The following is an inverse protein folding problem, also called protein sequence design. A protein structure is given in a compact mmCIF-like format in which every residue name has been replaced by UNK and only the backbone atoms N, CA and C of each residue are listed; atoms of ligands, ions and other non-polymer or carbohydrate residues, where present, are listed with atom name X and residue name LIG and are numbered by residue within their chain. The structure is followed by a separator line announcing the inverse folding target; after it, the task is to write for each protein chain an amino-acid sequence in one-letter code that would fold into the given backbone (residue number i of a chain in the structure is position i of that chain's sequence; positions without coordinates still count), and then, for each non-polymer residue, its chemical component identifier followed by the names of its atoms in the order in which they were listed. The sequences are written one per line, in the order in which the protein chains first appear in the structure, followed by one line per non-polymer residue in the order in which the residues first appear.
data_IF_758209810142
#
_entry.id   IF_758209810142
#
_cell.length_a   1.000
_cell.length_b   1.000
_cell.length_c   1.000
_cell.angle_alpha   90.00
_cell.angle_beta   90.00
_cell.angle_gamma   90.00
#
_symmetry.space_group_name_H-M   'P 1'
#
loop_
_entity.id
_entity.type
_entity.pdbx_description
1 polymer ?
#
# COMPACT_ATOMS: atom_id res chain seq x y z
N UNK A 1 20.27 -1.88 -27.73
CA UNK A 1 21.22 -1.49 -26.75
C UNK A 1 20.72 -0.98 -25.71
N UNK A 2 21.31 -1.00 -24.49
CA UNK A 2 20.59 -0.24 -23.34
C UNK A 2 21.68 0.85 -22.16
N UNK A 3 21.38 2.02 -21.69
CA UNK A 3 22.09 2.45 -20.73
C UNK A 3 22.63 1.98 -19.41
N UNK A 4 22.17 0.55 -19.07
CA UNK A 4 22.64 -0.03 -18.04
C UNK A 4 23.92 -0.57 -18.28
N UNK A 5 24.81 -0.26 -16.77
CA UNK A 5 26.06 -1.01 -16.98
C UNK A 5 26.59 -1.62 -15.35
N UNK A 6 26.69 -2.84 -14.82
CA UNK A 6 27.17 -3.44 -13.82
C UNK A 6 27.80 -3.07 -12.93
N UNK A 7 28.18 -2.77 -11.83
CA UNK A 7 29.19 -2.56 -11.16
C UNK A 7 29.25 -3.03 -9.97
N UNK A 8 29.58 -3.35 -9.00
CA UNK A 8 29.95 -4.34 -7.73
C UNK A 8 30.00 -2.52 -6.68
N UNK A 9 29.86 -1.72 -6.97
CA UNK A 9 30.32 -0.58 -6.17
C UNK A 9 30.67 -0.56 -4.69
N UNK A 10 29.87 -1.50 -4.05
CA UNK A 10 29.30 -1.65 -2.98
C UNK A 10 30.39 -2.26 -2.21
N UNK A 11 30.74 -3.38 -2.88
CA UNK A 11 31.91 -3.98 -2.22
C UNK A 11 33.39 -3.50 -2.69
N UNK A 12 33.50 -2.21 -3.58
CA UNK A 12 34.25 -1.81 -3.76
C UNK A 12 35.05 -0.96 -2.31
N UNK A 13 36.53 -0.49 -2.63
CA UNK A 13 37.09 0.41 -1.72
C UNK A 13 37.01 2.17 -2.14
N UNK A 14 36.55 2.46 -1.23
CA UNK A 14 36.18 4.36 -1.43
C UNK A 14 37.23 5.09 -3.27
N UNK A 15 38.42 4.91 -2.81
CA UNK A 15 39.54 5.01 -3.62
C UNK A 15 39.17 4.64 -5.34
N UNK A 16 38.84 3.28 -5.98
CA UNK A 16 38.50 2.53 -6.75
C UNK A 16 36.99 2.66 -7.13
N UNK A 17 35.46 3.14 -6.13
CA UNK A 17 34.82 3.41 -6.85
C UNK A 17 34.57 4.54 -8.43
N UNK A 18 35.77 5.70 -7.96
CA UNK A 18 35.35 6.86 -9.28
C UNK A 18 36.08 6.28 -10.35
N UNK A 19 37.20 5.39 -10.65
CA UNK A 19 37.80 4.86 -11.12
C UNK A 19 36.77 3.73 -11.94
N UNK A 20 35.93 3.29 -11.09
CA UNK A 20 34.85 2.30 -11.39
C UNK A 20 33.90 2.60 -12.45
N UNK A 21 33.21 3.84 -11.50
CA UNK A 21 32.15 4.74 -12.30
C UNK A 21 32.65 5.52 -13.67
N UNK A 22 33.74 6.13 -13.65
CA UNK A 22 34.32 6.08 -15.11
C UNK A 22 33.37 5.50 -15.70
N UNK A 23 33.83 3.99 -16.37
CA UNK A 23 33.47 3.35 -16.90
C UNK A 23 32.05 3.30 -17.79
N UNK A 24 31.13 3.54 -16.33
CA UNK A 24 29.48 3.59 -16.44
C UNK A 24 29.11 4.99 -17.42
N UNK A 25 30.07 5.71 -16.93
CA UNK A 25 29.98 7.23 -17.61
C UNK A 25 30.20 7.31 -18.95
N UNK A 26 31.36 6.28 -19.42
CA UNK A 26 31.59 5.86 -20.97
C UNK A 26 30.46 5.44 -21.53
N UNK A 27 29.99 4.83 -20.61
CA UNK A 27 28.60 3.47 -21.47
C UNK A 27 27.74 4.35 -21.84
N UNK A 28 27.43 5.73 -21.22
CA UNK A 28 26.06 6.52 -21.14
C UNK A 28 26.62 7.50 -22.68
N UNK A 29 27.95 7.87 -22.65
CA UNK A 29 28.33 8.75 -23.39
C UNK A 29 28.25 7.81 -24.79
N UNK A 30 28.94 6.66 -24.76
CA UNK A 30 28.48 5.56 -25.85
C UNK A 30 27.39 5.14 -26.46
N UNK A 31 26.12 5.22 -25.18
CA UNK A 31 24.68 5.22 -25.82
C UNK A 31 24.34 6.19 -26.37
N UNK A 32 24.91 7.57 -26.15
CA UNK A 32 24.11 8.72 -26.44
C UNK A 32 24.60 8.61 -28.07
N UNK A 33 26.21 8.53 -28.28
CA UNK A 33 26.52 8.21 -29.43
C UNK A 33 25.75 7.66 -30.28
N UNK A 34 25.39 6.69 -29.76
CA UNK A 34 24.52 5.57 -30.94
C UNK A 34 23.19 6.11 -31.57
N UNK A 35 22.86 6.66 -30.25
CA UNK A 35 21.32 7.43 -30.45
C UNK A 35 21.77 8.55 -31.70
N UNK A 36 22.58 9.39 -31.77
CA UNK A 36 22.92 10.73 -32.66
C UNK A 36 22.96 9.91 -33.85
N UNK A 37 24.07 8.83 -34.01
CA UNK A 37 24.79 8.32 -35.08
C UNK A 37 23.83 6.97 -35.80
N UNK A 38 23.61 6.49 -35.12
CA UNK A 38 22.97 5.08 -35.53
C UNK A 38 21.38 5.01 -35.61
N UNK A 39 20.84 6.01 -34.53
CA UNK A 39 19.05 6.23 -34.71
C UNK A 39 18.97 7.52 -35.43
N UNK A 40 19.40 8.22 -35.51
CA UNK A 40 19.83 9.65 -36.29
C UNK A 40 19.10 10.34 -35.80
N UNK A 41 18.82 10.57 -34.26
CA UNK A 41 18.69 11.41 -33.49
C UNK A 41 19.34 12.37 -33.24
N UNK A 42 20.60 13.31 -34.11
CA UNK A 42 21.34 14.36 -33.89
C UNK A 42 21.18 15.15 -32.74
N UNK A 43 19.81 15.45 -32.87
CA UNK A 43 19.22 16.72 -32.07
C UNK A 43 19.49 16.78 -30.33
N UNK A 44 19.93 15.42 -29.49
CA UNK A 44 19.59 14.72 -28.85
C UNK A 44 20.81 14.61 -28.22
N UNK A 45 20.96 15.18 -26.56
CA UNK A 45 22.23 15.67 -26.11
C UNK A 45 22.64 15.61 -24.97
N UNK A 46 23.21 16.08 -23.98
CA UNK A 46 23.30 16.27 -22.73
C UNK A 46 22.18 17.75 -22.16
N UNK A 47 21.27 17.26 -20.90
CA UNK A 47 21.48 19.02 -20.60
C UNK A 47 22.47 20.09 -20.10
N UNK A 48 22.61 20.64 -20.66
CA UNK A 48 23.66 21.97 -20.32
C UNK A 48 23.80 23.07 -19.42
N UNK A 49 22.45 23.03 -18.85
CA UNK A 49 21.52 23.74 -17.94
C UNK A 49 21.29 23.20 -16.92
N UNK A 50 20.85 21.36 -16.58
CA UNK A 50 20.57 20.84 -15.29
C UNK A 50 22.08 20.73 -14.63
N UNK A 51 22.98 20.32 -14.59
CA UNK A 51 23.75 19.37 -14.00
C UNK A 51 24.98 19.95 -14.13
N UNK A 52 25.49 21.26 -13.07
CA UNK A 52 27.24 21.92 -13.48
C UNK A 52 27.74 20.96 -12.97
N UNK A 53 28.23 19.58 -13.83
CA UNK A 53 29.37 19.36 -13.59
C UNK A 53 29.94 19.06 -14.95
N UNK A 54 31.55 18.67 -14.89
CA UNK A 54 32.46 19.35 -15.71
C UNK A 54 32.11 18.10 -17.18
N UNK A 55 31.19 16.99 -16.60
CA UNK A 55 31.04 16.14 -17.65
C UNK A 55 29.67 16.24 -18.13
N UNK A 56 29.19 17.37 -17.48
CA UNK A 56 27.14 17.52 -18.06
C UNK A 56 26.57 16.21 -17.46
N UNK A 57 27.23 15.55 -16.73
CA UNK A 57 26.38 14.22 -16.09
C UNK A 57 26.08 14.46 -14.59
N UNK A 58 24.42 13.69 -14.27
CA UNK A 58 24.33 14.05 -12.99
C UNK A 58 25.12 13.47 -11.62
N UNK A 59 25.00 14.04 -10.67
CA UNK A 59 25.97 14.03 -9.75
C UNK A 59 26.36 12.85 -9.19
N UNK A 60 24.96 12.04 -9.12
CA UNK A 60 25.33 10.86 -8.74
C UNK A 60 24.74 9.29 -9.64
N UNK A 61 24.73 8.22 -9.79
CA UNK A 61 24.30 7.21 -10.81
C UNK A 61 22.68 6.98 -10.04
N UNK A 62 22.29 6.94 -11.10
CA UNK A 62 20.71 5.76 -10.69
C UNK A 62 21.07 4.37 -9.83
N UNK A 63 21.08 4.05 -8.62
CA UNK A 63 21.38 2.92 -8.11
C UNK A 63 19.97 2.29 -8.64
N UNK A 64 19.57 1.02 -9.52
CA UNK A 64 18.75 0.38 -9.48
C UNK A 64 18.96 -0.69 -8.62
N UNK A 65 20.20 -1.32 -7.79
CA UNK A 65 19.90 -2.47 -6.79
C UNK A 65 21.26 -1.76 -6.08
N UNK A 66 20.67 -2.19 -4.71
CA UNK A 66 21.87 -2.18 -3.70
C UNK A 66 21.60 -3.07 -2.27
N UNK A 67 22.00 -2.54 -1.14
CA UNK A 67 22.11 -3.17 -0.06
C UNK A 67 20.79 -2.38 0.41
N UNK A 68 20.04 -4.00 0.89
CA UNK A 68 18.48 -3.58 1.25
C UNK A 68 18.65 -3.96 3.15
N UNK A 69 17.63 -3.20 4.33
CA UNK A 69 18.03 -3.60 5.54
C UNK A 69 17.17 -5.17 5.91
N UNK A 70 17.79 -5.55 6.76
CA UNK A 70 16.44 -6.28 7.10
C UNK A 70 15.33 -6.02 7.99
N UNK A 71 14.57 -5.66 7.62
CA UNK A 71 12.95 -4.61 8.20
C UNK A 71 12.04 -5.94 9.17
N UNK A 72 11.53 -4.67 10.41
CA UNK A 72 10.66 -5.77 11.19
C UNK A 72 9.58 -6.85 10.06
N UNK A 73 9.14 -5.83 8.84
CA UNK A 73 8.61 -7.31 8.11
C UNK A 73 9.08 -6.82 6.80
N UNK A 74 9.22 -8.23 5.66
CA UNK A 74 9.57 -8.49 4.35
C UNK A 74 8.61 -8.81 3.58
N UNK A 75 8.64 -7.89 2.78
CA UNK A 75 7.80 -7.69 1.49
C UNK A 75 8.28 -8.72 0.73
N UNK A 76 7.44 -9.59 -0.18
CA UNK A 76 8.31 -10.46 -1.26
C UNK A 76 6.86 -10.89 -2.77
N UNK A 77 7.49 -11.53 -3.31
CA UNK A 77 6.53 -11.46 -4.29
C UNK A 77 5.21 -12.58 -3.80
N UNK A 78 5.36 -13.15 -3.22
CA UNK A 78 3.85 -14.02 -2.90
C UNK A 78 2.81 -13.08 -2.07
N UNK A 79 3.34 -12.66 -1.39
CA UNK A 79 2.42 -11.06 -0.64
C UNK A 79 1.87 -10.27 -1.42
N UNK A 80 2.78 -10.46 -2.74
CA UNK A 80 1.76 -9.49 -3.60
C UNK A 80 1.05 -10.01 -4.34
N UNK A 81 1.38 -11.34 -4.85
CA UNK A 81 0.39 -12.27 -5.82
C UNK A 81 -0.79 -12.59 -4.69
N UNK A 82 -0.70 -12.70 -3.26
CA UNK A 82 -2.15 -13.25 -3.01
C UNK A 82 -1.77 -12.64 -1.84
N UNK A 83 -2.49 -11.05 -1.24
CA UNK A 83 -1.95 -10.66 0.02
C UNK A 83 -2.59 -11.18 0.85
N UNK A 84 -4.07 -11.47 0.98
CA UNK A 84 -4.68 -12.06 2.03
C UNK A 84 -4.32 -13.74 1.91
N UNK A 85 -4.16 -14.34 1.70
CA UNK A 85 -3.49 -15.74 1.35
C UNK A 85 -2.03 -16.24 1.85
N UNK A 86 -1.07 -15.00 2.05
CA UNK A 86 0.32 -15.43 1.96
C UNK A 86 1.08 -15.57 3.55
N UNK A 87 -0.23 -15.89 4.21
CA UNK A 87 0.00 -16.16 6.01
C UNK A 87 0.97 -15.07 6.23
N UNK A 88 1.10 -14.26 6.30
CA UNK A 88 1.64 -12.66 6.77
C UNK A 88 0.47 -12.35 6.12
N UNK A 89 -0.24 -11.19 7.24
CA UNK A 89 -1.15 -10.01 6.56
C UNK A 89 -0.69 -8.57 6.75
N UNK A 90 0.42 -8.39 5.91
CA UNK A 90 1.43 -7.69 5.81
C UNK A 90 0.24 -6.21 4.72
N UNK A 91 -0.88 -6.59 4.35
CA UNK A 91 -1.76 -5.64 4.11
C UNK A 91 -2.20 -4.91 4.70
N UNK A 92 -2.34 -4.98 6.17
CA UNK A 92 -2.97 -4.45 7.26
C UNK A 92 -2.02 -2.93 7.81
N UNK A 93 -0.78 -3.59 7.44
CA UNK A 93 0.18 -2.50 7.99
C UNK A 93 0.91 -1.78 7.03
N UNK A 94 -0.35 -1.36 5.54
CA UNK A 94 0.30 -0.82 4.51
C UNK A 94 0.41 1.08 4.78
N UNK A 95 1.19 1.73 4.21
CA UNK A 95 1.58 2.56 4.37
C UNK A 95 1.69 3.12 2.78
N UNK A 96 2.08 2.58 1.94
CA UNK A 96 2.56 3.35 0.41
C UNK A 96 1.86 2.26 -0.65
N UNK A 97 1.53 2.77 -1.60
CA UNK A 97 0.95 1.19 -2.80
C UNK A 97 1.95 1.59 -4.12
N UNK A 98 2.08 0.79 -4.61
CA UNK A 98 3.25 0.53 -5.71
C UNK A 98 1.88 -0.73 -7.13
N UNK A 99 1.64 -0.10 -8.20
CA UNK A 99 1.48 -0.81 -9.37
C UNK A 99 2.27 -1.08 -10.45
N UNK A 100 3.54 -1.08 -10.25
CA UNK A 100 4.57 -1.54 -11.74
C UNK A 100 5.12 -2.73 -11.20
N UNK A 101 4.56 -3.63 -12.61
CA UNK A 101 5.42 -5.35 -12.85
C UNK A 101 6.76 -6.04 -12.00
N UNK A 102 7.02 -6.98 -12.30
CA UNK A 102 8.35 -6.97 -11.84
C UNK A 102 8.87 -7.36 -12.62
N UNK A 103 10.16 -5.84 -13.04
CA UNK A 103 10.90 -5.54 -13.61
C UNK A 103 12.70 -5.35 -13.43
N UNK A 104 13.12 -6.76 -13.53
CA UNK A 104 14.62 -7.29 -13.75
C UNK A 104 15.26 -7.29 -15.20
N UNK A 105 16.34 -6.83 -15.47
CA UNK A 105 16.81 -6.88 -16.49
C UNK A 105 18.28 -7.32 -16.24
N UNK A 106 18.43 -8.52 -17.11
CA UNK A 106 19.79 -9.72 -16.96
C UNK A 106 20.61 -8.83 -18.01
N UNK A 107 20.49 -8.44 -19.22
CA UNK A 107 21.14 -8.32 -20.11
C UNK A 107 22.36 -7.91 -20.38
N UNK A 108 22.62 -7.18 -19.47
CA UNK A 108 24.57 -6.79 -18.87
C UNK A 108 25.02 -8.03 -18.31
N UNK A 109 24.18 -9.10 -18.17
CA UNK A 109 24.93 -10.45 -17.28
C UNK A 109 24.38 -11.43 -17.59
N UNK A 110 25.04 -12.22 -18.88
CA UNK A 110 24.14 -12.95 -19.55
C UNK A 110 24.08 -14.27 -18.40
N UNK A 111 24.72 -14.70 -17.37
CA UNK A 111 25.40 -15.72 -16.82
C UNK A 111 24.20 -15.48 -15.27
N UNK A 112 23.70 -14.45 -15.46
CA UNK A 112 22.46 -14.36 -14.46
C UNK A 112 21.44 -15.58 -14.84
N UNK A 113 20.56 -16.16 -13.54
CA UNK A 113 19.31 -16.97 -13.69
C UNK A 113 18.50 -16.47 -14.72
N UNK A 114 17.67 -17.09 -15.45
CA UNK A 114 16.69 -16.83 -16.53
C UNK A 114 15.28 -16.94 -15.93
N UNK A 115 15.08 -15.79 -14.95
CA UNK A 115 13.88 -15.86 -14.18
C UNK A 115 12.54 -14.76 -15.27
N UNK A 116 11.54 -15.87 -15.49
CA UNK A 116 9.83 -15.76 -15.61
C UNK A 116 9.63 -15.02 -14.67
N UNK A 117 8.82 -14.07 -14.38
CA UNK A 117 7.98 -13.06 -13.24
C UNK A 117 6.72 -13.46 -14.12
N UNK A 118 5.89 -13.98 -12.39
CA UNK A 118 4.40 -13.55 -13.09
C UNK A 118 3.96 -12.54 -13.21
N UNK A 119 2.88 -12.22 -13.42
CA UNK A 119 1.82 -11.29 -13.42
C UNK A 119 1.61 -10.93 -12.34
N UNK A 120 1.82 -9.88 -11.58
CA UNK A 120 1.40 -9.22 -10.37
C UNK A 120 0.35 -8.27 -10.47
N UNK A 121 -0.28 -8.10 -9.28
CA UNK A 121 -1.79 -7.04 -8.86
C UNK A 121 -0.58 -5.59 -8.57
N UNK A 122 -1.82 -4.36 -8.47
CA UNK A 122 -1.01 -3.81 -7.17
C UNK A 122 -1.01 -3.89 -6.05
N UNK A 123 0.16 -3.10 -5.08
CA UNK A 123 0.77 -3.89 -3.92
C UNK A 123 0.83 -2.46 -3.45
N UNK A 124 0.69 -2.95 -1.89
CA UNK A 124 0.83 -2.47 -0.69
C UNK A 124 2.35 -2.23 0.28
N UNK A 125 2.93 -1.26 0.68
CA UNK A 125 4.55 -1.62 1.37
C UNK A 125 4.22 -1.33 2.69
N UNK A 126 4.34 -2.58 3.68
CA UNK A 126 4.31 -2.55 5.05
C UNK A 126 4.95 -1.23 5.97
N UNK A 127 4.47 -1.21 7.04
CA UNK A 127 5.07 0.12 7.69
C UNK A 127 6.58 -0.65 8.43
N UNK A 128 6.80 -2.24 8.63
CA UNK A 128 7.76 -2.73 9.34
C UNK A 128 8.86 -3.04 7.96
N UNK A 129 8.60 -2.83 7.15
CA UNK A 129 9.80 -2.81 5.63
C UNK A 129 10.63 -1.53 6.08
N UNK A 130 10.29 -0.39 6.54
CA UNK A 130 10.96 0.76 6.61
C UNK A 130 11.99 0.87 8.06
N UNK A 131 11.96 -0.11 9.02
CA UNK A 131 12.05 -0.15 10.22
C UNK A 131 13.32 -1.58 10.94
N UNK A 132 14.08 -1.11 10.57
CA UNK A 132 15.63 -1.98 10.96
C UNK A 132 15.41 -2.90 12.30
N UNK A 133 15.44 -4.20 11.94
CA UNK A 133 15.19 -5.12 13.52
C UNK A 133 16.60 -4.99 14.52
N UNK A 134 17.22 -4.45 14.06
CA UNK A 134 18.46 -4.44 15.11
C UNK A 134 19.23 -3.21 14.96
N UNK A 135 18.78 -1.83 14.59
CA UNK A 135 19.24 -0.43 14.49
C UNK A 135 17.75 0.49 15.20
N UNK A 136 18.43 0.94 16.12
CA UNK A 136 17.15 1.37 17.00
C UNK A 136 16.91 3.24 16.27
N UNK A 137 16.41 4.15 16.06
CA UNK A 137 15.79 5.46 15.49
C UNK A 137 16.34 5.68 13.86
N UNK A 138 16.65 4.08 13.39
CA UNK A 138 16.97 4.57 11.66
C UNK A 138 15.62 4.19 11.27
N UNK A 139 15.29 4.70 10.29
CA UNK A 139 13.94 4.62 9.18
C UNK A 139 15.22 4.75 7.80
N UNK A 140 14.78 3.60 6.66
CA UNK A 140 14.93 3.55 5.47
C UNK A 140 13.55 4.19 5.37
N UNK A 141 14.42 5.80 4.07
CA UNK A 141 12.89 6.21 3.28
C UNK A 141 13.45 6.20 1.48
N UNK A 142 14.13 4.97 1.05
CA UNK A 142 14.47 4.49 -0.28
C UNK A 142 14.55 2.84 -0.35
N UNK A 143 14.83 2.40 -1.89
CA UNK A 143 14.83 1.73 -2.39
C UNK A 143 15.81 0.17 -1.05
N UNK A 144 16.70 0.66 -0.18
CA UNK A 144 16.93 -0.16 0.66
C UNK A 144 16.03 -0.78 1.79
N UNK A 145 14.48 0.03 1.31
CA UNK A 145 13.46 -1.02 2.40
C UNK A 145 13.37 -2.48 2.52
N UNK A 146 12.99 -3.21 3.27
CA UNK A 146 13.09 -4.54 3.76
C UNK A 146 12.38 -5.37 3.06
N UNK A 147 12.62 -5.46 1.39
CA UNK A 147 11.84 -6.69 0.04
C UNK A 147 12.99 -7.82 0.06
N UNK A 148 12.48 -8.23 -0.46
CA UNK A 148 12.87 -9.31 -1.49
C UNK A 148 13.71 -9.16 -2.78
N UNK A 149 14.90 -9.29 -2.86
CA UNK A 149 15.16 -9.17 -4.73
C UNK A 149 14.42 -8.70 -5.60
N UNK A 150 13.39 -10.00 -6.08
CA UNK A 150 12.23 -10.19 -6.98
C UNK A 150 11.40 -9.17 -6.37
N UNK A 151 10.71 -8.90 -5.55
CA UNK A 151 9.75 -8.24 -5.40
C UNK A 151 10.14 -6.45 -5.32
N UNK A 152 11.64 -6.09 -5.36
CA UNK A 152 12.60 -4.97 -5.04
C UNK A 152 12.27 -4.34 -7.04
N UNK A 153 11.92 -5.14 -7.78
CA UNK A 153 11.92 -5.22 -9.60
C UNK A 153 10.64 -4.33 -9.44
N UNK A 154 10.12 -4.47 -8.32
CA UNK A 154 8.88 -3.48 -8.47
C UNK A 154 8.79 -2.16 -7.84
N UNK A 155 9.02 -2.61 -6.41
CA UNK A 155 9.00 -1.32 -4.88
C UNK A 155 10.05 -0.25 -5.36
N UNK A 156 10.96 -0.37 -6.09
CA UNK A 156 12.28 0.44 -6.52
C UNK A 156 11.75 2.22 -7.14
N UNK A 157 10.50 2.09 -7.79
CA UNK A 157 9.99 3.21 -8.45
C UNK A 157 10.09 4.27 -8.14
N UNK A 158 10.27 5.10 -8.89
CA UNK A 158 10.18 6.48 -7.65
C UNK A 158 8.61 6.89 -7.26
N UNK A 159 7.31 6.98 -8.06
CA UNK A 159 6.19 7.14 -7.33
C UNK A 159 6.06 6.03 -6.21
N UNK A 160 6.77 4.93 -5.94
CA UNK A 160 6.51 4.02 -4.46
C UNK A 160 7.52 4.66 -3.74
N UNK A 161 8.71 5.50 -4.10
CA UNK A 161 9.49 5.66 -3.00
C UNK A 161 9.34 7.01 -2.58
N UNK A 162 8.82 7.84 -3.24
CA UNK A 162 8.18 9.00 -2.41
C UNK A 162 7.38 8.69 -1.61
N UNK A 163 6.34 8.24 -1.82
CA UNK A 163 5.72 7.44 -0.52
C UNK A 163 5.75 7.18 0.63
N UNK A 164 6.54 6.09 0.05
CA UNK A 164 7.52 5.34 1.31
C UNK A 164 8.21 6.65 2.10
N UNK A 165 9.28 7.57 1.25
CA UNK A 165 9.51 8.90 2.27
C UNK A 165 8.66 9.64 3.04
N UNK A 166 7.76 9.84 2.09
CA UNK A 166 6.55 10.14 3.17
C UNK A 166 6.31 9.88 4.23
N UNK A 167 6.30 8.13 4.41
CA UNK A 167 5.60 7.81 5.49
C UNK A 167 6.74 7.81 6.54
N UNK A 168 7.85 7.41 6.16
CA UNK A 168 9.00 7.38 7.01
C UNK A 168 8.94 8.85 7.55
N UNK A 169 9.07 9.77 6.48
CA UNK A 169 8.69 11.36 7.44
C UNK A 169 8.16 11.41 8.67
N UNK A 170 6.77 10.87 8.27
CA UNK A 170 5.29 10.84 9.25
C UNK A 170 5.60 10.32 10.90
N UNK A 171 6.54 8.85 10.39
CA UNK A 171 6.64 8.21 11.30
C UNK A 171 8.03 8.53 12.15
N UNK A 172 9.13 9.33 11.67
CA UNK A 172 9.86 9.85 12.14
C UNK A 172 8.95 11.14 13.00
N UNK A 173 8.29 11.82 12.62
CA UNK A 173 7.58 13.05 13.27
C UNK A 173 6.40 12.72 14.52
N UNK A 174 5.72 11.46 14.06
CA UNK A 174 5.06 10.77 15.09
C UNK A 174 6.12 10.04 16.09
N UNK A 175 6.99 9.34 16.11
CA UNK A 175 8.28 9.25 17.43
C UNK A 175 8.78 10.47 18.10
N UNK A 176 9.29 11.10 17.49
CA UNK A 176 9.38 12.35 18.55
C UNK A 176 8.40 12.87 18.92
N UNK A 177 7.02 13.45 18.17
CA UNK A 177 6.25 13.82 19.34
C UNK A 177 5.91 13.05 20.16
N UNK A 178 6.25 11.48 20.73
CA UNK A 178 5.39 11.04 21.60
C UNK A 178 6.23 10.10 22.46
N UNK A 179 7.94 10.64 22.11
CA UNK A 179 8.87 9.99 22.64
C UNK A 179 8.97 8.42 22.51
N UNK A 180 8.57 7.91 21.67
CA UNK A 180 9.24 6.62 21.46
C UNK A 180 10.14 6.05 20.37
N UNK A 181 10.37 5.34 20.06
CA UNK A 181 11.40 4.61 19.26
C UNK A 181 10.25 4.40 18.14
N UNK A 182 10.48 4.66 16.72
CA UNK A 182 9.82 4.83 15.21
C UNK A 182 9.24 3.09 15.43
N UNK A 183 9.92 1.94 15.90
CA UNK A 183 9.37 0.62 16.18
C UNK A 183 8.38 0.67 16.97
N UNK A 184 8.17 1.74 17.86
CA UNK A 184 7.01 1.58 18.80
C UNK A 184 5.92 2.62 18.82
N UNK A 185 6.00 3.07 17.58
CA UNK A 185 4.62 4.11 17.15
C UNK A 185 3.41 2.91 16.52
N UNK A 186 2.71 3.16 17.25
CA UNK A 186 1.56 2.37 16.97
C UNK A 186 1.04 3.12 15.31
N UNK A 187 0.88 1.51 14.46
CA UNK A 187 0.75 1.63 13.22
C UNK A 187 -0.19 2.00 12.70
N UNK A 188 -1.69 2.07 13.28
CA UNK A 188 -2.84 2.92 12.63
C UNK A 188 -2.32 4.54 13.06
N UNK A 189 -2.01 4.75 13.71
CA UNK A 189 -1.68 6.63 14.14
C UNK A 189 -1.11 6.94 12.84
N UNK A 190 0.54 5.81 11.97
CA UNK A 190 1.17 6.11 11.15
C UNK A 190 0.42 6.21 10.42
N UNK A 191 -1.14 5.04 10.02
CA UNK A 191 -1.71 4.95 8.67
C UNK A 191 -2.49 6.38 9.04
N UNK A 192 -3.48 6.43 9.81
CA UNK A 192 -4.03 7.84 9.91
C UNK A 192 -3.29 8.72 9.09
N UNK A 193 -1.99 8.95 9.64
CA UNK A 193 -1.04 10.40 9.14
C UNK A 193 -0.80 9.89 7.50
N UNK A 194 -1.13 9.11 7.16
CA UNK A 194 -0.54 8.84 5.20
C UNK A 194 -2.33 9.34 5.10
N UNK A 195 -3.63 9.01 5.67
CA UNK A 195 -4.65 9.41 5.20
C UNK A 195 -5.10 11.12 4.99
N UNK A 196 -4.16 11.14 5.89
CA UNK A 196 -4.59 12.92 6.14
C UNK A 196 -4.33 13.62 4.97
N UNK A 197 -3.12 12.80 4.50
CA UNK A 197 -2.41 13.66 3.45
C UNK A 197 -2.85 12.86 1.38
N UNK A 198 -3.86 12.61 1.76
CA UNK A 198 -4.60 11.75 0.47
C UNK A 198 -3.52 10.25 0.41
N UNK A 199 -2.28 9.94 0.95
CA UNK A 199 -1.92 8.52 0.88
C UNK A 199 -2.84 7.56 1.46
N UNK A 200 -2.33 6.26 0.17
CA UNK A 200 -3.18 5.11 0.11
C UNK A 200 -2.59 4.04 1.22
N UNK A 201 -3.31 3.34 1.92
CA UNK A 201 -3.22 2.25 2.95
C UNK A 201 -2.80 0.87 1.93
N UNK A 202 -3.94 0.85 1.27
CA UNK A 202 -3.84 -0.33 -0.11
C UNK A 202 -4.83 -0.03 -1.44
N UNK A 203 -4.22 -0.23 -2.17
CA UNK A 203 -3.90 -0.18 -3.81
C UNK A 203 -5.92 -0.15 -4.23
N UNK A 204 -5.84 1.10 -4.76
CA UNK A 204 -7.24 1.10 -5.36
C UNK A 204 -7.53 2.30 -6.23
N UNK A 205 -7.73 0.90 -7.31
CA UNK A 205 -7.79 2.02 -8.29
C UNK A 205 -8.94 3.10 -8.75
N UNK A 206 -10.57 2.50 -8.24
CA UNK A 206 -11.59 3.27 -8.85
C UNK A 206 -12.17 4.09 -7.88
N UNK A 207 -11.46 4.38 -7.06
CA UNK A 207 -11.70 5.52 -6.18
C UNK A 207 -10.52 6.46 -5.82
N UNK A 208 -11.19 8.02 -5.95
CA UNK A 208 -10.09 9.06 -5.73
C UNK A 208 -9.92 9.40 -4.88
N UNK A 209 -8.74 9.93 -4.29
CA UNK A 209 -8.54 10.49 -2.77
C UNK A 209 -9.71 11.78 -2.30
N UNK A 210 -10.00 12.60 -3.59
CA UNK A 210 -10.91 13.30 -3.06
C UNK A 210 -12.62 13.28 -2.89
N UNK A 211 -12.73 11.93 -3.13
CA UNK A 211 -14.22 11.12 -2.63
C UNK A 211 -14.02 10.97 -1.79
N UNK A 212 -15.37 11.69 -0.90
CA UNK A 212 -15.75 11.74 0.51
C UNK A 212 -15.46 10.72 1.43
N UNK A 213 -15.65 9.49 0.90
CA UNK A 213 -15.72 8.39 1.38
C UNK A 213 -14.11 7.43 0.90
N UNK A 214 -13.57 8.38 0.56
CA UNK A 214 -11.86 7.38 0.54
C UNK A 214 -11.41 6.96 1.87
N UNK A 215 -11.29 7.79 2.65
CA UNK A 215 -10.36 6.95 3.93
C UNK A 215 -11.28 6.07 4.54
N UNK A 216 -12.52 6.28 4.65
CA UNK A 216 -13.34 4.82 4.95
C UNK A 216 -13.20 3.34 4.56
N UNK A 217 -13.19 3.89 2.83
CA UNK A 217 -12.50 2.54 2.05
C UNK A 217 -11.02 2.51 2.52
N UNK A 218 -10.78 3.14 2.83
CA UNK A 218 -9.24 2.58 2.76
C UNK A 218 -9.10 2.12 4.09
N UNK A 219 -9.53 2.24 5.59
CA UNK A 219 -9.73 1.74 6.57
C UNK A 219 -9.85 0.69 6.84
N UNK A 220 -11.57 0.66 5.80
CA UNK A 220 -12.13 -0.77 6.52
C UNK A 220 -11.10 -2.18 5.29
N UNK A 221 -10.57 -1.33 4.14
CA UNK A 221 -9.98 -2.53 3.12
C UNK A 221 -8.88 -3.02 4.20
N UNK A 222 -7.99 -1.64 4.90
CA UNK A 222 -7.12 -2.32 5.30
C UNK A 222 -7.14 -3.67 7.19
N UNK A 223 -8.32 -3.23 6.94
CA UNK A 223 -8.53 -4.33 8.51
C UNK A 223 -8.92 -5.71 7.75
N UNK A 224 -9.20 -5.74 6.30
CA UNK A 224 -9.29 -6.86 5.48
C UNK A 224 -10.87 -7.37 5.54
N UNK A 225 -12.33 -6.89 6.28
CA UNK A 225 -13.52 -6.92 6.07
C UNK A 225 -13.85 -6.60 4.73
N UNK A 226 -13.28 -5.45 4.14
CA UNK A 226 -13.75 -5.33 2.50
C UNK A 226 -12.35 -5.38 1.48
N UNK A 227 -12.15 -6.31 1.28
CA UNK A 227 -11.28 -6.86 0.57
C UNK A 227 -11.66 -6.13 -1.27
N UNK A 228 -9.96 -5.63 -1.91
CA UNK A 228 -10.14 -5.24 -3.16
C UNK A 228 -9.75 -6.94 -3.73
N UNK A 229 -9.81 -6.67 -5.25
CA UNK A 229 -9.40 -7.68 -6.29
C UNK A 229 -8.61 -6.94 -7.01
N UNK A 230 -6.84 -7.50 -6.74
CA UNK A 230 -5.92 -7.46 -7.82
C UNK A 230 -6.26 -7.66 -9.42
N UNK A 231 -5.63 -7.14 -9.57
CA UNK A 231 -5.69 -7.37 -11.42
C UNK A 231 -4.51 -7.09 -12.07
N UNK A 232 -3.76 -7.46 -12.87
CA UNK A 232 -2.34 -7.65 -13.28
C UNK A 232 -2.80 -6.71 -14.84
N UNK A 233 -2.37 -5.79 -15.09
CA UNK A 233 -3.00 -4.72 -15.96
C UNK A 233 -1.43 -3.96 -16.97
N UNK A 234 -1.11 -4.70 -17.84
CA UNK A 234 0.60 -3.82 -18.97
C UNK A 234 1.05 -3.79 -18.32
N UNK A 235 1.69 -2.64 -17.92
CA UNK A 235 2.69 -1.87 -17.09
C UNK A 235 2.06 -0.92 -15.71
N UNK A 236 0.58 -1.09 -15.37
CA UNK A 236 -0.07 -0.60 -14.45
C UNK A 236 -1.24 -1.26 -13.96
N UNK A 237 -0.76 -2.37 -13.38
CA UNK A 237 -1.52 -3.11 -12.35
C UNK A 237 -2.58 -2.67 -11.80
N UNK A 238 -3.92 -3.05 -11.91
CA UNK A 238 -4.76 -2.50 -10.80
C UNK A 238 -5.34 -3.07 -9.58
N UNK A 239 -5.77 -2.67 -8.59
CA UNK A 239 -6.85 -3.29 -7.44
C UNK A 239 -8.21 -2.22 -7.36
N UNK A 240 -9.19 -3.14 -7.79
CA UNK A 240 -10.27 -3.13 -7.78
C UNK A 240 -11.32 -2.87 -6.46
N UNK A 241 -11.77 -2.02 -5.70
CA UNK A 241 -12.91 -1.92 -4.80
C UNK A 241 -13.99 -2.40 -4.94
N UNK A 242 -14.50 -2.06 -6.16
CA UNK A 242 -16.15 -2.23 -6.68
C UNK A 242 -17.00 -1.39 -6.04
N UNK A 243 -16.53 -0.01 -5.57
CA UNK A 243 -17.08 0.72 -4.67
C UNK A 243 -19.09 0.58 -4.54
N UNK A 244 -19.52 0.96 -5.89
CA UNK A 244 -20.93 0.82 -6.25
C UNK A 244 -21.32 -0.76 -6.34
N UNK A 245 -20.53 -2.01 -5.88
CA UNK A 245 -21.10 -2.88 -6.04
C UNK A 245 -21.71 -3.51 -4.85
N UNK A 246 -22.63 -4.62 -5.01
CA UNK A 246 -23.46 -5.27 -3.57
C UNK A 246 -22.35 -6.41 -3.09
N UNK A 247 -23.12 -7.01 -1.83
CA UNK A 247 -22.29 -7.81 -1.13
C UNK A 247 -23.53 -8.58 -0.49
N UNK A 248 -23.77 -10.21 -0.86
CA UNK A 248 -24.52 -10.85 0.31
C UNK A 248 -24.49 -10.91 1.44
N UNK A 249 -25.10 -10.76 2.17
CA UNK A 249 -25.47 -11.45 3.67
C UNK A 249 -24.41 -12.46 4.03
N UNK A 250 -24.13 -13.24 3.46
CA UNK A 250 -23.60 -14.25 3.94
C UNK A 250 -21.51 -13.88 3.88
N UNK A 251 -21.11 -13.38 2.13
CA UNK A 251 -20.48 -13.01 2.06
C UNK A 251 -19.90 -12.21 3.15
N UNK A 252 -20.51 -10.94 3.37
CA UNK A 252 -20.08 -9.75 4.34
C UNK A 252 -19.85 -10.67 5.74
N UNK A 253 -21.09 -11.28 6.28
CA UNK A 253 -20.87 -12.03 7.75
C UNK A 253 -19.28 -12.60 7.62
N UNK A 254 -19.40 -13.71 6.72
CA UNK A 254 -17.77 -14.73 6.75
C UNK A 254 -16.50 -13.47 6.68
N UNK A 255 -16.80 -12.18 6.00
CA UNK A 255 -15.67 -11.27 6.53
C UNK A 255 -15.49 -10.53 7.63
N UNK A 256 -16.82 -10.21 8.36
CA UNK A 256 -16.93 -9.83 9.63
C UNK A 256 -16.23 -10.95 10.61
N UNK A 257 -16.76 -11.94 10.60
CA UNK A 257 -15.94 -13.27 11.32
C UNK A 257 -14.48 -13.81 11.41
N UNK A 258 -13.88 -13.60 9.99
CA UNK A 258 -12.90 -13.42 10.05
C UNK A 258 -12.21 -12.43 10.39
N UNK A 259 -12.59 -11.12 10.85
CA UNK A 259 -11.92 -9.95 11.19
C UNK A 259 -12.60 -10.27 13.04
N UNK A 260 -13.40 -10.99 13.33
CA UNK A 260 -14.16 -10.73 15.15
C UNK A 260 -14.88 -12.30 14.95
N UNK A 261 -13.88 -13.23 15.18
CA UNK A 261 -14.14 -14.34 15.24
C UNK A 261 -15.21 -14.66 16.61
N UNK A 262 -15.14 -14.03 17.34
CA UNK A 262 -16.62 -14.18 18.28
C UNK A 262 -17.64 -13.65 17.83
N UNK A 263 -18.55 -13.37 16.71
CA UNK A 263 -19.49 -12.76 16.00
C UNK A 263 -20.67 -14.39 15.69
N UNK A 264 -20.72 -13.94 16.81
CA UNK A 264 -22.01 -15.30 16.57
C UNK A 264 -23.41 -14.75 15.94
N UNK A 265 -23.92 -14.17 15.65
CA UNK A 265 -25.54 -13.62 15.29
C UNK A 265 -25.09 -13.80 13.48
N UNK A 266 -25.86 -14.25 12.64
CA UNK A 266 -26.33 -15.24 11.73
C UNK A 266 -27.89 -14.79 10.62
N UNK A 267 -27.73 -14.54 9.90
CA UNK A 267 -28.54 -13.97 9.06
C UNK A 267 -29.27 -15.19 8.49
N UNK A 268 -30.54 -15.08 9.02
CA UNK A 268 -31.77 -16.10 8.02
C UNK A 268 -31.56 -16.43 6.52
N UNK A 269 -31.17 -15.17 5.82
CA UNK A 269 -31.00 -15.53 4.53
C UNK A 269 -29.49 -15.17 3.88
N UNK A 270 -28.88 -15.93 3.69
CA UNK A 270 -26.99 -15.93 3.13
C UNK A 270 -27.29 -15.69 2.14
N UNK A 271 -27.80 -15.97 0.99
CA UNK A 271 -27.92 -15.39 -0.34
C UNK A 271 -28.37 -14.18 -0.77
N UNK A 272 -29.08 -13.46 0.46
CA UNK A 272 -29.92 -12.04 0.36
C UNK A 272 -28.70 -11.29 -0.18
N UNK A 273 -28.99 -9.81 -0.73
CA UNK A 273 -28.09 -8.70 -1.32
C UNK A 273 -28.37 -7.97 0.96
N UNK A 274 -27.31 -7.21 1.21
CA UNK A 274 -27.04 -6.88 2.24
C UNK A 274 -28.03 -5.80 1.67
N UNK A 275 -29.25 -5.30 2.61
CA UNK A 275 -29.36 -4.09 3.33
C UNK A 275 -29.27 -3.61 4.35
N UNK A 276 -30.09 -2.38 5.06
CA UNK A 276 -29.81 -1.74 6.20
C UNK A 276 -30.14 -2.74 6.94
N UNK A 277 -31.62 -2.81 6.77
CA UNK A 277 -32.59 -3.93 7.81
C UNK A 277 -31.97 -5.09 8.08
N UNK A 278 -31.16 -5.85 7.20
CA UNK A 278 -30.92 -6.91 7.42
C UNK A 278 -29.57 -7.23 7.76
N UNK A 279 -28.51 -6.22 7.38
CA UNK A 279 -27.79 -5.97 8.32
C UNK A 279 -27.66 -5.41 9.74
N UNK A 280 -28.72 -4.77 10.13
CA UNK A 280 -28.55 -4.18 11.59
C UNK A 280 -28.30 -5.27 12.45
N UNK A 281 -28.60 -6.41 12.81
CA UNK A 281 -28.34 -7.51 13.54
C UNK A 281 -26.79 -7.67 13.87
N UNK A 282 -26.47 -8.03 12.33
CA UNK A 282 -24.86 -7.78 12.15
C UNK A 282 -24.08 -6.73 13.17
N UNK A 283 -24.35 -5.54 12.49
CA UNK A 283 -23.90 -3.90 12.70
C UNK A 283 -23.74 -3.70 14.71
N UNK A 284 -25.01 -4.35 15.17
CA UNK A 284 -25.04 -4.55 16.91
C UNK A 284 -24.21 -5.92 17.14
N UNK A 285 -24.07 -6.53 16.56
CA UNK A 285 -23.66 -8.01 17.56
C UNK A 285 -22.17 -7.62 17.21
N UNK A 286 -21.76 -6.85 15.64
CA UNK A 286 -20.33 -6.34 15.71
C UNK A 286 -19.67 -5.15 16.87
N UNK A 287 -21.16 -4.49 16.97
CA UNK A 287 -20.25 -3.37 17.67
C UNK A 287 -20.03 -3.67 19.39
N UNK A 288 -21.03 -4.62 19.93
CA UNK A 288 -20.86 -5.49 21.01
C UNK A 288 -19.14 -6.34 21.20
N UNK A 289 -19.12 -6.75 20.22
CA UNK A 289 -17.56 -7.48 20.01
C UNK A 289 -16.64 -6.90 20.58
N UNK A 290 -16.87 -5.53 19.57
CA UNK A 290 -16.17 -4.49 19.49
C UNK A 290 -15.66 -3.69 20.89
N UNK A 291 -16.55 -3.57 21.66
CA UNK A 291 -16.83 -2.42 22.29
C UNK A 291 -16.71 -0.95 21.92
N UNK A 292 -17.90 -1.13 21.05
CA UNK A 292 -18.20 0.30 19.69
C UNK A 292 -18.50 1.16 21.14
N UNK A 293 -17.92 2.10 21.30
CA UNK A 293 -18.76 3.93 22.04
C UNK A 293 -19.51 4.16 20.82
N UNK A 294 -19.36 4.32 19.79
CA UNK A 294 -19.99 5.39 18.48
C UNK A 294 -21.30 4.40 18.25
N UNK A 295 -21.21 3.80 18.34
CA UNK A 295 -22.58 2.58 18.14
C UNK A 295 -23.84 3.27 19.16
N UNK A 296 -24.65 3.53 18.42
CA UNK A 296 -26.43 3.33 19.39
C UNK A 296 -26.62 1.49 19.55
N UNK A 297 -26.48 0.86 20.77
CA UNK A 297 -26.97 -0.41 21.57
C UNK A 297 -27.77 -0.91 21.70
N UNK A 298 -28.93 -0.04 21.51
CA UNK A 298 -30.01 -0.49 22.09
C UNK A 298 -31.22 -1.23 21.70
N UNK A 299 -31.00 -1.35 20.13
CA UNK A 299 -31.90 -2.17 19.37
C UNK A 299 -31.46 -2.20 18.16
N UNK A 300 -32.22 -2.60 16.95
CA UNK A 300 -32.04 -3.03 15.57
C UNK A 300 -32.55 -1.19 15.48
N UNK A 301 -34.34 -1.13 16.03
CA UNK A 301 -34.65 -0.16 15.19
C UNK A 301 -34.51 1.38 15.51
N UNK A 302 -33.67 1.28 17.04
CA UNK A 302 -33.04 2.60 17.03
C UNK A 302 -31.62 2.57 16.28
N UNK A 303 -30.79 1.96 16.17
CA UNK A 303 -29.69 1.73 14.81
C UNK A 303 -30.49 2.42 13.51
N UNK A 304 -31.63 1.65 12.79
CA UNK A 304 -32.20 2.41 11.95
C UNK A 304 -32.53 3.65 11.94
N UNK A 305 -33.67 4.02 13.07
CA UNK A 305 -33.83 5.71 12.94
C UNK A 305 -32.54 6.27 12.91
N UNK A 306 -31.36 6.44 14.50
CA UNK A 306 -29.96 7.12 14.45
C UNK A 306 -29.93 6.77 12.76
N UNK A 307 -29.54 6.18 12.44
CA UNK A 307 -28.94 6.30 10.88
C UNK A 307 -30.38 7.28 9.89
N UNK A 308 -30.95 7.06 9.75
CA UNK A 308 -31.97 7.85 8.68
C UNK A 308 -31.46 9.53 9.42
N UNK A 309 -31.67 9.79 10.60
CA UNK A 309 -31.42 10.91 10.83
C UNK A 309 -29.94 11.66 10.07
N UNK A 310 -29.10 10.97 10.40
CA UNK A 310 -27.54 11.38 10.03
C UNK A 310 -27.09 11.07 8.75
N UNK A 311 -28.06 10.21 7.87
CA UNK A 311 -27.51 9.57 6.33
C UNK A 311 -26.77 10.20 5.44
N UNK A 312 -27.51 11.96 5.47
CA UNK A 312 -26.83 12.74 4.48
C UNK A 312 -26.22 14.04 4.94
N UNK A 313 -25.86 13.58 6.26
CA UNK A 313 -24.67 14.50 6.92
C UNK A 313 -23.53 13.80 6.95
N UNK A 314 -22.75 14.87 6.96
CA UNK A 314 -21.42 14.38 7.80
C UNK A 314 -21.18 13.59 9.00
N UNK A 315 -20.65 12.26 9.52
CA UNK A 315 -19.80 11.92 8.70
C UNK A 315 -19.78 11.20 7.41
N UNK A 316 -21.29 10.79 7.76
CA UNK A 316 -21.63 9.70 6.42
C UNK A 316 -21.49 10.26 5.09
N UNK A 317 -22.54 11.06 4.92
CA UNK A 317 -22.63 11.83 3.32
C UNK A 317 -22.95 11.18 2.58
N UNK A 318 -23.76 9.88 2.77
CA UNK A 318 -24.57 8.71 2.14
C UNK A 318 -25.55 9.31 1.34
N UNK A 319 -26.35 8.97 -0.01
CA UNK A 319 -27.40 9.37 -0.60
C UNK A 319 -28.26 8.22 -0.24
N UNK A 320 -29.98 9.13 -0.74
CA UNK A 320 -31.23 7.58 -0.59
C UNK A 320 -31.21 7.29 -0.13
N UNK A 321 -31.49 7.31 1.44
CA UNK A 321 -31.72 6.61 2.55
C UNK A 321 -32.75 5.67 1.83
N UNK A 322 -33.19 4.43 2.22
CA UNK A 322 -33.69 3.13 2.08
C UNK A 322 -33.30 2.07 2.58
N UNK A 323 -33.91 1.78 3.64
CA UNK A 323 -33.45 0.73 4.84
C UNK A 323 -33.43 -0.69 4.21
N UNK A 324 -34.62 -0.68 2.88
CA UNK A 324 -34.80 -1.77 2.06
C UNK A 324 -34.25 -2.70 0.83
N UNK A 325 -33.37 -1.29 0.58
CA UNK A 325 -32.61 -1.19 -0.80
C UNK A 325 -31.05 -2.28 -0.59
N UNK A 326 -30.79 -2.98 -1.69
CA UNK A 326 -29.60 -3.16 -1.41
C UNK A 326 -28.43 -2.40 -1.00
N UNK A 327 -27.44 -2.12 0.04
CA UNK A 327 -26.42 -1.90 -0.25
C UNK A 327 -25.28 -1.67 -0.77
N UNK A 328 -24.68 -0.79 -0.88
CA UNK A 328 -23.52 -0.38 -2.41
C UNK A 328 -22.40 -1.10 -0.59
N UNK A 329 -20.73 -1.46 -1.75
CA UNK A 329 -19.49 -1.99 -0.79
C UNK A 329 -19.16 -0.65 -0.18
N UNK A 330 -19.06 0.64 -1.09
CA UNK A 330 -18.96 2.27 -0.24
C UNK A 330 -19.91 2.51 1.01
N UNK A 331 -21.01 1.82 0.71
CA UNK A 331 -22.10 2.22 1.83
C UNK A 331 -21.91 1.57 3.09
N UNK A 332 -21.16 0.52 2.98
CA UNK A 332 -20.87 -0.65 3.66
C UNK A 332 -19.54 -0.34 4.80
N UNK A 333 -18.80 0.30 3.72
CA UNK A 333 -17.55 0.68 4.29
C UNK A 333 -17.67 2.02 5.31
N UNK A 334 -18.26 2.96 4.81
CA UNK A 334 -18.93 4.17 5.41
C UNK A 334 -19.28 3.49 6.69
N UNK A 335 -20.67 2.67 6.61
CA UNK A 335 -20.95 2.22 8.18
C UNK A 335 -20.20 1.62 8.71
N UNK A 336 -19.99 0.87 8.57
CA UNK A 336 -18.93 0.01 9.15
C UNK A 336 -17.54 1.07 9.56
N UNK A 337 -17.05 1.72 9.15
CA UNK A 337 -15.89 2.64 9.85
C UNK A 337 -16.43 3.50 10.96
N UNK A 338 -17.20 4.60 10.16
CA UNK A 338 -17.92 5.28 11.23
C UNK A 338 -19.17 5.22 12.34
N UNK A 339 -19.45 3.93 12.13
CA UNK A 339 -20.53 3.80 13.48
C UNK A 339 -19.66 2.67 14.07
N UNK A 340 -18.74 1.68 13.94
CA UNK A 340 -18.01 1.03 14.97
C UNK A 340 -16.25 0.92 14.69
N UNK A 341 -15.92 1.60 14.13
CA UNK A 341 -14.44 2.44 13.87
C UNK A 341 -13.64 0.68 14.13
N UNK A 342 -13.85 -0.48 13.32
CA UNK A 342 -12.92 -1.49 13.46
C UNK A 342 -11.56 -1.39 13.19
N UNK A 343 -10.86 -0.38 12.45
CA UNK A 343 -9.59 -0.02 12.09
C UNK A 343 -9.12 0.52 13.53
N UNK A 344 -9.75 1.44 13.77
CA UNK A 344 -8.71 1.35 15.51
C UNK A 344 -9.32 0.50 16.51
N UNK A 345 -10.23 -0.13 16.56
CA UNK A 345 -10.79 -1.09 18.17
C UNK A 345 -9.35 -2.19 17.66
N UNK A 346 -8.86 -2.37 16.90
CA UNK A 346 -7.42 -3.47 16.58
C UNK A 346 -6.39 -2.97 16.17
N UNK A 347 -5.51 -2.86 17.35
CA UNK A 347 -3.74 -2.57 16.99
C UNK A 347 -3.84 -3.75 15.63
N UNK A 348 -2.33 -3.51 15.02
CA UNK A 348 -1.52 -4.06 14.04
C UNK A 348 -0.30 -3.87 14.95
N UNK A 349 0.76 -4.79 14.75
CA UNK A 349 2.20 -5.12 15.11
C UNK A 349 2.65 -4.46 13.21
N UNK A 350 3.94 -4.28 13.44
CA UNK A 350 4.44 -3.95 11.66
C UNK A 350 4.71 -4.96 10.91
N UNK A 351 4.30 -6.08 11.28
CA UNK A 351 3.61 -7.21 10.34
C UNK A 351 2.55 -7.14 10.04
N UNK A 352 1.51 -6.82 10.42
CA UNK A 352 -0.07 -6.59 10.04
C UNK A 352 -0.24 -7.50 11.07
N UNK A 353 0.06 -8.37 11.94
CA UNK A 353 -0.87 -9.13 12.82
C UNK A 353 -1.60 -8.34 14.11
N UNK A 354 -2.67 -8.75 14.42
CA UNK A 354 -3.49 -8.45 15.56
C UNK A 354 -2.74 -8.17 16.58
N UNK A 355 -2.66 -7.54 17.54
CA UNK A 355 -2.25 -7.48 18.57
C UNK A 355 -3.13 -7.47 19.89
#
# INVERSE_FOLDING_TARGET
HGNDYYLNVVEMAPEQRETALEAAKQRTLQFLYFIQNDLGFSQLGLADDEFPTADRLPFLPYHREGRRIQGLARLSLNHILDPYAAGEPLYRAGIAVGDYPVDHHHKERPDAPKLEFPPIPSFNIPAGSLIPKTVDGLLIADKAISVTNIANGSTRLQPVILQVGQAAGALAALAMKKGKLPKDVPIRELQDAVLAYGGYLVPSYDISPEDPHFQALQRIAATGILKGRGEPHAWANRTWFYPDSTITLGNLREALIAFAPGLEETPADTNALASLENIAPLLVALALELRSENAPLESTDHLLGYLEERWASAPYQLSQFDATRPLSRIEIAVLLDVLLDPFHAKAVDASGKWQ
#
